data_IF_887903038297
#
_entry.id   IF_887903038297
#
_cell.length_a   1.000
_cell.length_b   1.000
_cell.length_c   1.000
_cell.angle_alpha   90.00
_cell.angle_beta   90.00
_cell.angle_gamma   90.00
#
_symmetry.space_group_name_H-M   'P 1'
#
loop_
_entity.id
_entity.type
_entity.pdbx_description
1 polymer ?
#
# COMPACT_ATOMS: atom_id res chain seq x y z
N UNK A 1 15.59 -10.68 3.59
CA UNK A 1 14.11 -10.60 3.72
C UNK A 1 14.08 -9.15 3.05
N UNK A 2 13.53 -9.17 1.88
CA UNK A 2 12.47 -8.31 1.17
C UNK A 2 11.85 -8.39 1.22
N UNK A 3 10.84 -7.63 1.98
CA UNK A 3 9.33 -7.58 1.55
C UNK A 3 8.94 -6.95 -0.37
N UNK A 4 7.98 -8.20 -0.37
CA UNK A 4 7.62 -7.93 -1.48
C UNK A 4 5.91 -8.04 -1.89
N UNK A 5 5.93 -6.73 -2.40
CA UNK A 5 3.72 -6.92 -2.63
C UNK A 5 3.26 -6.35 -2.00
N UNK A 6 1.91 -6.35 -1.51
CA UNK A 6 1.01 -6.39 -0.63
C UNK A 6 -0.38 -7.80 -0.48
N UNK A 7 -0.39 -8.53 0.06
CA UNK A 7 -1.10 -9.34 0.50
C UNK A 7 -2.43 -8.95 0.94
N UNK A 8 -3.84 -9.39 0.13
CA UNK A 8 -5.09 -9.17 1.11
C UNK A 8 -5.38 -10.55 1.65
N UNK A 9 -5.91 -11.00 3.18
CA UNK A 9 -6.33 -12.32 3.14
C UNK A 9 -7.62 -11.63 4.02
N UNK A 10 -8.59 -12.32 2.57
CA UNK A 10 -10.00 -12.56 4.06
C UNK A 10 -9.82 -13.53 4.68
N UNK A 11 -10.34 -13.00 5.90
CA UNK A 11 -10.55 -14.39 7.22
C UNK A 11 -11.73 -15.28 6.99
N UNK A 12 -12.74 -14.58 6.21
CA UNK A 12 -14.10 -15.41 6.57
C UNK A 12 -14.28 -16.30 5.15
N UNK A 13 -13.41 -16.02 4.27
CA UNK A 13 -13.47 -17.07 2.66
C UNK A 13 -12.00 -18.03 3.11
N UNK A 14 -10.80 -17.73 3.37
CA UNK A 14 -9.29 -17.59 3.03
C UNK A 14 -9.02 -17.45 2.10
N UNK A 15 -9.25 -16.27 1.49
CA UNK A 15 -9.48 -15.95 -0.03
C UNK A 15 -8.00 -14.64 0.15
N UNK A 16 -6.68 -15.14 -0.77
CA UNK A 16 -5.75 -14.25 -1.16
C UNK A 16 -5.97 -13.68 -2.20
N UNK A 17 -5.51 -12.43 -1.91
CA UNK A 17 -5.15 -11.40 -3.12
C UNK A 17 -3.97 -10.37 -3.19
N UNK A 18 -2.83 -11.20 -4.30
CA UNK A 18 -1.73 -10.41 -4.07
C UNK A 18 -1.32 -9.72 -5.43
N UNK A 19 -0.58 -8.12 -4.60
CA UNK A 19 -0.28 -7.34 -5.48
C UNK A 19 1.26 -7.74 -5.90
N UNK A 20 2.12 -8.42 -7.04
CA UNK A 20 3.06 -8.14 -7.28
C UNK A 20 3.51 -6.81 -7.88
N UNK A 21 4.66 -5.83 -7.65
CA UNK A 21 5.12 -5.37 -8.30
C UNK A 21 6.26 -5.47 -8.83
N UNK A 22 6.59 -6.56 -9.25
CA UNK A 22 7.71 -6.89 -10.46
C UNK A 22 9.26 -7.23 -9.43
N UNK A 23 10.18 -7.56 -10.48
CA UNK A 23 11.25 -8.20 -9.68
C UNK A 23 11.90 -7.05 -9.12
N UNK A 24 11.88 -5.79 -9.78
CA UNK A 24 12.63 -4.81 -9.55
C UNK A 24 12.05 -3.36 -8.46
N UNK A 25 10.49 -3.62 -7.72
CA UNK A 25 9.90 -3.11 -6.83
C UNK A 25 9.61 -3.40 -5.61
N UNK A 26 10.05 -2.64 -4.65
CA UNK A 26 9.56 -3.51 -2.87
C UNK A 26 9.12 -2.70 -2.14
N UNK A 27 7.55 -3.01 -1.91
CA UNK A 27 7.11 -2.34 -1.36
C UNK A 27 7.09 -2.47 0.02
N UNK A 28 6.95 -1.46 0.64
CA UNK A 28 7.22 -1.22 2.41
C UNK A 28 5.77 -2.07 2.91
N UNK A 29 5.59 -1.47 4.49
CA UNK A 29 4.47 -1.83 5.01
C UNK A 29 3.04 -1.31 4.42
N UNK A 30 2.13 -1.85 4.21
CA UNK A 30 0.77 -1.24 3.86
C UNK A 30 0.34 -1.05 4.86
N UNK A 31 -0.72 0.41 4.81
CA UNK A 31 -1.60 1.22 6.07
C UNK A 31 -2.82 1.35 4.98
N UNK A 32 -3.65 0.67 5.80
CA UNK A 32 -5.10 1.08 5.40
C UNK A 32 -5.90 2.77 5.63
N UNK A 33 -6.72 3.08 4.33
CA UNK A 33 -7.15 4.23 5.05
C UNK A 33 -8.72 3.66 4.47
N UNK A 34 -9.68 4.14 5.01
CA UNK A 34 -10.94 4.12 5.04
C UNK A 34 -11.63 4.93 4.19
N UNK A 35 -12.74 4.23 3.27
CA UNK A 35 -13.33 5.27 2.09
C UNK A 35 -14.79 4.61 2.21
N UNK A 36 -15.28 4.11 3.09
CA UNK A 36 -16.94 3.82 3.69
C UNK A 36 -16.83 3.46 4.68
N UNK A 37 -18.01 3.30 5.21
CA UNK A 37 -18.36 2.71 6.61
C UNK A 37 -18.20 1.11 6.74
N UNK A 38 -17.94 0.26 6.02
CA UNK A 38 -17.54 -0.92 5.85
C UNK A 38 -16.88 -1.33 6.26
N UNK A 39 -16.05 -2.91 6.90
CA UNK A 39 -14.69 -3.46 7.41
C UNK A 39 -13.85 -3.61 5.49
N UNK A 40 -12.79 -3.42 5.56
CA UNK A 40 -11.90 -3.03 4.48
C UNK A 40 -12.63 -1.99 3.24
N UNK A 41 -13.76 -1.46 3.32
CA UNK A 41 -14.14 -0.77 2.18
C UNK A 41 -13.38 0.37 2.42
N UNK A 42 -12.30 0.90 1.45
CA UNK A 42 -10.99 2.06 0.94
C UNK A 42 -10.20 1.33 0.03
N UNK A 43 -8.94 1.86 1.14
CA UNK A 43 -7.65 1.98 0.34
C UNK A 43 -6.15 1.26 1.17
N UNK A 44 -5.61 0.50 0.48
CA UNK A 44 -4.48 -0.04 0.98
C UNK A 44 -2.90 0.95 0.49
N UNK A 45 -2.14 1.77 1.24
CA UNK A 45 -1.15 2.43 0.87
C UNK A 45 -0.26 2.13 1.01
N UNK A 46 0.51 1.96 0.16
CA UNK A 46 2.12 1.56 0.33
C UNK A 46 3.59 2.91 -0.19
N UNK A 47 4.76 2.61 0.51
CA UNK A 47 5.74 2.99 -0.37
C UNK A 47 6.62 1.84 -1.32
N UNK A 48 6.15 2.27 -2.44
CA UNK A 48 7.27 1.10 -3.31
C UNK A 48 8.64 2.17 -3.94
N UNK A 49 9.69 1.23 -3.66
CA UNK A 49 11.09 1.75 -3.89
C UNK A 49 11.89 0.87 -5.19
N UNK A 50 11.39 1.64 -6.16
CA UNK A 50 12.14 0.93 -8.18
C UNK A 50 13.74 1.19 -7.78
N UNK A 51 14.55 -0.02 -7.30
CA UNK A 51 15.47 -0.19 -7.87
C UNK A 51 16.59 0.19 -9.20
N UNK A 52 15.40 0.22 -9.63
CA UNK A 52 16.25 0.44 -11.43
C UNK A 52 16.25 1.77 -11.60
N UNK A 53 15.11 2.28 -10.93
CA UNK A 53 15.33 4.18 -11.09
C UNK A 53 16.21 5.03 -10.05
N UNK A 54 16.08 4.16 -8.42
CA UNK A 54 16.23 4.41 -7.28
C UNK A 54 15.47 5.75 -6.68
N UNK A 55 14.20 5.41 -7.37
CA UNK A 55 12.80 6.48 -6.67
C UNK A 55 12.17 5.63 -6.08
N UNK A 56 10.82 6.29 -5.63
CA UNK A 56 9.73 5.72 -4.97
C UNK A 56 8.62 6.21 -5.61
N UNK A 57 7.32 5.74 -5.62
CA UNK A 57 6.06 6.11 -5.52
C UNK A 57 5.20 5.60 -3.77
N UNK A 58 4.22 6.43 -3.92
CA UNK A 58 3.58 6.00 -2.90
C UNK A 58 2.03 5.72 -3.19
N UNK A 59 2.04 4.16 -3.57
CA UNK A 59 0.86 3.81 -4.43
C UNK A 59 -0.12 3.24 -3.73
N UNK A 60 -1.17 3.60 -4.34
CA UNK A 60 -2.75 3.15 -3.62
C UNK A 60 -3.50 2.56 -4.12
N UNK A 61 -3.81 1.77 -3.36
CA UNK A 61 -4.52 -0.11 -3.60
C UNK A 61 -6.02 0.16 -3.56
N UNK A 62 -6.89 -0.38 -4.33
CA UNK A 62 -8.34 -0.55 -3.84
C UNK A 62 -8.02 -1.80 -2.91
N UNK A 63 -8.81 -1.53 -1.93
CA UNK A 63 -8.45 -2.93 -0.53
C UNK A 63 -8.90 -3.95 -0.90
N UNK A 64 -10.35 -4.01 -1.68
CA UNK A 64 -11.14 -4.99 -2.21
C UNK A 64 -10.63 -6.24 -3.42
N UNK A 65 -9.49 -5.33 -3.86
CA UNK A 65 -8.99 -5.92 -5.09
C UNK A 65 -7.75 -5.68 -5.32
N UNK A 66 -6.53 -5.48 -4.26
CA UNK A 66 -5.47 -5.73 -4.78
C UNK A 66 -4.60 -5.88 -5.90
N UNK A 67 -5.37 -7.18 -6.45
CA UNK A 67 -4.78 -7.94 -7.66
C UNK A 67 -4.74 -7.23 -8.93
N UNK A 68 -5.73 -6.34 -8.74
CA UNK A 68 -5.79 -5.58 -10.07
C UNK A 68 -4.88 -4.36 -10.21
N UNK A 69 -4.02 -4.13 -9.20
CA UNK A 69 -2.88 -3.10 -9.00
C UNK A 69 -3.63 -1.74 -8.52
N UNK A 70 -2.78 -1.19 -8.79
CA UNK A 70 -2.66 0.67 -7.79
C UNK A 70 -3.70 1.23 -8.71
N UNK A 71 -4.85 2.05 -8.48
CA UNK A 71 -5.66 2.61 -8.80
C UNK A 71 -5.15 3.93 -8.84
N UNK A 72 -4.14 4.23 -8.06
CA UNK A 72 -3.23 5.46 -8.54
C UNK A 72 -1.89 5.22 -7.64
N UNK A 73 -0.90 6.31 -8.61
CA UNK A 73 0.59 6.01 -8.04
C UNK A 73 0.91 8.15 -7.89
N UNK A 74 1.44 8.24 -6.75
CA UNK A 74 2.16 9.31 -6.35
C UNK A 74 3.76 9.16 -6.75
N UNK A 75 4.37 9.62 -7.56
CA UNK A 75 5.64 9.55 -8.35
C UNK A 75 6.32 10.11 -7.01
N UNK A 76 7.39 9.78 -6.57
CA UNK A 76 8.86 10.26 -5.68
C UNK A 76 10.02 11.02 -6.55
N UNK A 77 10.49 11.71 -6.50
CA UNK A 77 12.01 11.91 -7.50
C UNK A 77 12.73 11.22 -6.72
N UNK A 78 12.59 10.75 -5.31
CA UNK A 78 14.11 9.97 -4.32
C UNK A 78 13.41 9.01 -3.49
N UNK A 79 14.12 8.35 -3.13
CA UNK A 79 13.77 7.52 -2.59
C UNK A 79 13.23 7.52 -1.61
N UNK A 80 12.76 6.81 -0.93
CA UNK A 80 11.93 6.54 0.87
C UNK A 80 12.34 5.25 1.29
N UNK A 81 13.11 5.55 2.17
CA UNK A 81 14.12 4.36 2.69
C UNK A 81 12.99 3.24 2.99
N UNK A 82 13.39 2.46 3.53
CA UNK A 82 12.35 1.27 4.54
C UNK A 82 12.44 1.49 5.58
N UNK A 83 11.44 2.27 6.07
CA UNK A 83 10.38 2.25 7.57
C UNK A 83 9.91 1.28 7.96
N UNK A 84 9.43 1.31 9.39
CA UNK A 84 8.88 0.40 10.19
C UNK A 84 7.27 0.49 9.87
N UNK A 85 6.69 1.74 10.93
CA UNK A 85 5.34 1.80 10.84
C UNK A 85 5.23 3.14 10.51
N UNK A 86 3.53 3.14 10.09
CA UNK A 86 3.13 4.41 9.37
C UNK A 86 1.27 4.13 10.15
N UNK A 87 0.88 5.17 10.36
CA UNK A 87 -0.45 5.51 10.20
C UNK A 87 -1.52 6.29 9.30
N UNK A 88 -2.32 6.51 9.04
CA UNK A 88 -3.53 7.10 8.38
C UNK A 88 -4.32 7.85 9.82
N UNK A 89 -4.39 9.13 9.38
CA UNK A 89 -5.11 9.92 10.21
C UNK A 89 -5.92 11.29 9.46
N UNK A 90 -7.44 10.72 9.70
CA UNK A 90 -8.24 11.57 9.25
C UNK A 90 -7.71 13.69 9.43
N UNK A 91 -8.78 14.20 9.07
CA UNK A 91 -8.59 16.02 9.27
C UNK A 91 -8.61 15.94 10.67
N UNK A 92 -10.12 15.23 11.00
CA UNK A 92 -11.53 15.72 11.81
C UNK A 92 -9.91 15.12 13.34
N UNK A 93 -9.19 14.40 13.27
CA UNK A 93 -8.26 13.55 14.05
C UNK A 93 -7.35 14.21 14.53
N UNK A 94 -6.88 15.22 13.57
CA UNK A 94 -5.52 16.59 13.80
C UNK A 94 -5.99 17.72 14.81
N UNK A 95 -6.77 17.71 15.33
CA UNK A 95 -7.36 18.81 15.82
C UNK A 95 -7.25 18.33 17.97
N UNK A 96 -6.76 19.53 18.03
CA UNK A 96 -5.80 19.60 19.60
C UNK A 96 -6.57 20.29 20.46
#
# INVERSE_FOLDING_TARGET
FELAGICHLDLETGREDLWDPGPDVRAGEGFFVPGGDAEGDGWVLTYAWDRGTDTSSLVVLDAQDVAAGPVAEVRLPVRVPFGFHGLWLAEDDLTV
#
